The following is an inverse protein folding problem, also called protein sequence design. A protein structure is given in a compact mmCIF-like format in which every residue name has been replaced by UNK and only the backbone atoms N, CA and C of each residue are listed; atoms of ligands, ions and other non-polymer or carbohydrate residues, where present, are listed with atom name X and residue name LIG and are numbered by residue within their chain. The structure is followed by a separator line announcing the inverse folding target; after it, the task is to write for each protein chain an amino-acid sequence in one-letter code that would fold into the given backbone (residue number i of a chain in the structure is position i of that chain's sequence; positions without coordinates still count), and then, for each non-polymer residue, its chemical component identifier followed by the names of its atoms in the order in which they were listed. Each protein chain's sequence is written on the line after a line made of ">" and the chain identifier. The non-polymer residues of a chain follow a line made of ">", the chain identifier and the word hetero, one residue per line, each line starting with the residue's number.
data_IF_874746066130
#
_entry.id   IF_874746066130
#
_cell.length_a   1.000
_cell.length_b   1.000
_cell.length_c   1.000
_cell.angle_alpha   90.00
_cell.angle_beta   90.00
_cell.angle_gamma   90.00
#
_symmetry.space_group_name_H-M   'P 1'
#
loop_
_entity.id
_entity.type
_entity.pdbx_description
1 polymer ?
#
# COMPACT_ATOMS: atom_id res chain seq x y z
N UNK A 1 -10.69 -8.99 19.16
CA UNK A 1 -9.14 -9.78 19.33
C UNK A 1 -8.98 -9.10 17.68
N UNK A 2 -8.37 -7.66 18.03
CA UNK A 2 -7.26 -7.04 16.80
C UNK A 2 -6.48 -7.82 16.54
N UNK A 3 -6.71 -8.00 15.16
CA UNK A 3 -5.45 -9.24 14.11
C UNK A 3 -4.53 -7.85 13.76
N UNK A 4 -3.23 -7.63 14.48
CA UNK A 4 -2.26 -7.00 13.78
C UNK A 4 -1.92 -6.81 12.42
N UNK A 5 -2.48 -5.46 11.79
CA UNK A 5 -2.08 -5.78 10.03
C UNK A 5 -0.65 -5.81 10.22
N UNK A 6 -0.86 -6.73 9.11
CA UNK A 6 0.33 -7.15 8.17
C UNK A 6 1.46 -6.54 8.23
N UNK A 7 2.70 -6.48 7.85
CA UNK A 7 3.95 -6.07 7.32
C UNK A 7 3.89 -5.29 6.63
N UNK A 8 2.97 -5.77 5.30
CA UNK A 8 2.94 -4.97 3.98
C UNK A 8 1.98 -3.89 4.22
N UNK A 9 0.51 -3.97 4.83
CA UNK A 9 -0.04 -2.91 5.24
C UNK A 9 0.72 -1.49 5.93
N UNK A 10 1.54 -2.14 7.15
CA UNK A 10 2.37 -1.06 7.65
C UNK A 10 3.16 -0.17 6.97
N UNK A 11 3.72 -0.92 5.70
CA UNK A 11 4.76 -0.94 5.17
C UNK A 11 4.00 0.55 4.13
N UNK A 12 2.78 0.18 3.13
CA UNK A 12 2.20 0.83 2.41
C UNK A 12 1.11 2.22 2.86
N UNK A 13 1.02 1.77 4.41
CA UNK A 13 0.87 3.29 4.96
C UNK A 13 1.67 4.19 5.02
N UNK A 14 3.13 3.77 5.56
CA UNK A 14 4.33 4.34 5.73
C UNK A 14 4.62 4.93 4.55
N UNK A 15 4.49 4.51 3.43
CA UNK A 15 4.63 5.03 2.15
C UNK A 15 3.52 5.91 1.82
N UNK A 16 2.13 5.41 1.90
CA UNK A 16 1.03 6.51 2.07
C UNK A 16 1.77 8.49 2.72
N UNK A 17 1.89 8.07 3.76
CA UNK A 17 2.49 9.15 4.54
C UNK A 17 3.93 10.04 3.74
N UNK A 18 4.21 9.60 2.43
CA UNK A 18 5.59 9.76 2.09
C UNK A 18 4.95 10.86 0.88
N UNK A 19 4.30 10.64 0.53
CA UNK A 19 3.20 11.17 -0.67
C UNK A 19 3.14 12.60 -0.49
N UNK A 20 3.72 13.57 -1.23
CA UNK A 20 3.19 14.28 -0.88
C UNK A 20 2.23 15.57 -2.03
N UNK A 21 2.10 14.67 -2.91
CA UNK A 21 1.29 15.33 -4.13
C UNK A 21 0.54 14.05 -5.03
N UNK A 22 -0.82 14.13 -4.60
CA UNK A 22 -1.61 13.27 -5.42
C UNK A 22 -3.06 13.81 -5.43
N UNK A 23 -2.54 14.64 -7.55
CA UNK A 23 -3.37 15.36 -7.95
C UNK A 23 -5.26 13.88 -8.45
N UNK A 24 -4.45 13.04 -8.67
CA UNK A 24 -6.19 12.25 -9.19
C UNK A 24 -6.65 11.76 -7.47
N UNK A 25 -6.27 11.89 -6.05
CA UNK A 25 -6.44 11.42 -5.05
C UNK A 25 -6.85 9.49 -5.23
N UNK A 26 -5.69 8.95 -6.17
CA UNK A 26 -6.20 7.84 -6.41
C UNK A 26 -5.52 6.78 -5.58
N UNK A 27 -4.81 7.26 -4.79
CA UNK A 27 -3.97 6.36 -3.57
C UNK A 27 -4.37 7.45 -2.19
N UNK A 28 -4.22 8.05 -1.91
CA UNK A 28 -4.77 9.09 -1.19
C UNK A 28 -6.03 8.64 -0.55
N UNK A 29 -6.85 8.59 -0.93
CA UNK A 29 -8.06 8.37 -1.33
C UNK A 29 -8.86 6.97 -1.01
N UNK A 30 -8.07 5.99 -0.91
CA UNK A 30 -8.14 4.32 -1.06
C UNK A 30 -7.42 4.14 0.15
N UNK A 31 -6.51 4.34 0.52
CA UNK A 31 -5.68 3.23 0.99
C UNK A 31 -5.87 4.09 2.74
N UNK A 32 -7.07 3.26 3.41
CA UNK A 32 -7.18 3.33 4.65
C UNK A 32 -6.91 2.34 5.47
N UNK A 33 -6.51 2.43 6.70
CA UNK A 33 -6.33 1.75 8.19
C UNK A 33 -7.66 0.90 8.36
N UNK A 34 -8.76 1.62 8.50
CA UNK A 34 -9.97 0.76 8.62
C UNK A 34 -10.28 0.11 7.32
N UNK A 35 -10.20 -0.01 6.18
CA UNK A 35 -10.27 -1.15 4.82
C UNK A 35 -9.31 -1.65 4.32
N UNK A 36 -8.79 -2.60 5.49
CA UNK A 36 -8.07 -3.55 5.63
C UNK A 36 -8.70 -4.77 5.91
N UNK A 37 -9.18 -5.38 5.04
CA UNK A 37 -9.26 -6.85 4.84
C UNK A 37 -8.94 -7.66 6.31
N UNK A 38 -9.80 -8.57 6.77
CA UNK A 38 -9.45 -9.24 8.16
C UNK A 38 -8.61 -10.22 7.48
N UNK A 39 -8.38 -10.66 6.27
CA UNK A 39 -7.69 -11.71 5.64
C UNK A 39 -5.91 -11.11 5.23
N UNK A 40 -5.68 -9.75 5.84
CA UNK A 40 -4.32 -9.31 5.90
C UNK A 40 -3.95 -8.57 4.66
N UNK A 41 -4.75 -8.35 3.45
CA UNK A 41 -4.53 -7.79 2.69
C UNK A 41 -5.36 -7.04 2.09
N UNK A 42 -5.18 -5.21 1.90
CA UNK A 42 -6.73 -4.48 1.38
C UNK A 42 -6.73 -4.70 0.07
N UNK A 43 -7.78 -5.65 -0.32
CA UNK A 43 -8.50 -5.57 -1.41
C UNK A 43 -9.04 -4.41 -2.23
N UNK A 44 -9.21 -3.63 -1.41
CA UNK A 44 -10.03 -2.54 -1.82
C UNK A 44 -9.54 -1.36 -1.92
N UNK A 45 -7.78 -1.42 -1.85
CA UNK A 45 -7.31 -0.14 -2.25
C UNK A 45 -6.90 -0.50 -3.83
N UNK A 46 -6.65 0.62 -3.80
CA UNK A 46 -6.34 1.14 -5.51
C UNK A 46 -4.62 1.37 -5.51
N UNK A 47 -4.42 -0.15 -7.02
CA UNK A 47 -3.09 -0.29 -7.44
C UNK A 47 -2.36 -1.41 -6.23
N UNK A 48 -3.63 -2.09 -5.31
CA UNK A 48 -2.92 -2.86 -4.52
C UNK A 48 -2.98 -4.36 -4.93
N UNK A 49 -2.45 -5.10 -5.36
CA UNK A 49 -2.93 -6.78 -6.19
C UNK A 49 -2.91 -7.69 -4.80
N UNK A 50 -3.56 -8.56 -4.31
CA UNK A 50 -3.64 -9.59 -3.92
C UNK A 50 -3.39 -10.94 -3.88
N UNK A 51 -2.65 -11.69 -2.86
CA UNK A 51 -2.72 -12.85 -3.69
C UNK A 51 -2.83 -13.90 -2.44
N UNK A 52 -3.92 -15.16 -2.23
CA UNK A 52 -3.41 -15.60 -0.97
C UNK A 52 -3.42 -14.90 0.37
N UNK A 53 -3.78 -13.73 0.21
CA UNK A 53 -4.27 -12.88 1.49
C UNK A 53 -3.14 -12.19 1.76
N UNK A 54 -1.97 -12.44 1.13
CA UNK A 54 -1.33 -11.05 0.95
C UNK A 54 -1.19 -10.20 0.12
N UNK A 55 0.25 -8.90 -0.11
CA UNK A 55 0.35 -8.18 -0.86
C UNK A 55 0.73 -9.02 -1.89
N UNK A 56 0.41 -9.17 -3.09
CA UNK A 56 1.27 -9.52 -4.37
C UNK A 56 2.07 -8.55 -5.11
N UNK A 57 1.61 -7.26 -4.96
CA UNK A 57 1.93 -6.09 -5.94
C UNK A 57 1.46 -4.66 -5.63
N UNK A 58 1.73 -3.57 -5.96
CA UNK A 58 1.36 -2.29 -6.08
C UNK A 58 1.63 -1.88 -7.60
N UNK A 59 1.10 -1.03 -8.12
CA UNK A 59 0.77 -0.68 -9.10
C UNK A 59 0.26 0.86 -9.45
N UNK A 60 1.62 2.19 -9.65
CA UNK A 60 0.95 3.36 -9.56
C UNK A 60 1.23 4.00 -10.52
N UNK A 61 0.96 3.75 -11.48
CA UNK A 61 1.91 4.18 -13.36
C UNK A 61 0.82 5.39 -13.64
N UNK A 62 1.85 6.22 -14.28
CA UNK A 62 0.77 7.63 -14.89
C UNK A 62 -0.33 7.89 -14.13
N UNK A 63 0.24 8.26 -12.80
CA UNK A 63 -0.87 8.99 -12.02
C UNK A 63 -0.44 10.45 -11.59
N UNK A 64 1.01 10.49 -12.22
CA UNK A 64 1.72 12.13 -11.81
C UNK A 64 2.00 12.21 -10.16
N UNK A 65 1.77 10.79 -9.41
CA UNK A 65 2.35 10.75 -7.94
C UNK A 65 3.49 11.46 -7.76
N UNK A 66 3.97 12.27 -6.58
CA UNK A 66 5.19 12.82 -6.55
C UNK A 66 5.18 12.74 -4.36
N UNK A 67 6.38 11.82 -4.54
CA UNK A 67 6.20 11.30 -3.09
C UNK A 67 7.83 11.77 -2.39
N UNK A 68 8.22 11.61 -1.23
CA UNK A 68 9.05 11.71 -0.73
C UNK A 68 8.96 10.64 0.63
N UNK A 69 9.25 9.65 -0.12
CA UNK A 69 8.94 7.89 1.01
C UNK A 69 10.44 7.21 0.81
N UNK A 70 10.64 6.92 1.64
CA UNK A 70 11.51 6.06 1.84
C UNK A 70 11.09 4.49 1.78
N UNK A 71 11.76 3.55 0.17
CA UNK A 71 11.35 2.70 -0.41
C UNK A 71 11.74 1.34 0.95
N UNK A 72 12.74 2.00 1.67
CA UNK A 72 13.27 0.35 2.63
C UNK A 72 12.29 -0.20 3.34
N UNK A 73 11.10 0.76 3.07
CA UNK A 73 10.02 -0.05 3.93
C UNK A 73 9.21 -1.01 3.54
N UNK A 74 9.89 -1.11 1.94
CA UNK A 74 9.83 -2.53 1.09
C UNK A 74 10.46 -3.38 1.15
N UNK A 75 11.59 -2.95 1.96
CA UNK A 75 12.22 -3.90 1.87
C UNK A 75 12.03 -5.64 2.60
N UNK A 76 11.08 -5.48 3.43
CA UNK A 76 10.43 -6.61 3.72
C UNK A 76 9.36 -7.27 3.01
N UNK A 77 9.09 -6.60 2.08
CA UNK A 77 7.91 -7.31 1.03
C UNK A 77 8.82 -8.95 -0.01
N UNK A 78 8.02 -9.71 0.08
CA UNK A 78 8.74 -10.74 -0.31
C UNK A 78 8.96 -10.86 -2.22
N UNK A 79 8.44 -9.98 -2.55
CA UNK A 79 8.88 -9.64 -3.75
C UNK A 79 8.76 -7.88 -4.26
N UNK A 80 9.68 -7.67 -4.53
CA UNK A 80 9.38 -6.41 -5.33
C UNK A 80 9.94 -6.91 -6.98
N UNK A 81 9.79 -6.77 -8.05
CA UNK A 81 10.65 -6.97 -8.82
C UNK A 81 11.04 -5.36 -9.33
N UNK A 82 12.33 -4.80 -9.11
CA UNK A 82 12.86 -3.98 -9.96
C UNK A 82 13.27 -3.52 -11.21
#
# INVERSE_FOLDING_TARGET
>A
MGHLPSQDILALLEFKKGIKHDPTGYVLGSWNEESVDYDGCPSTWNGVLCNGGNVAGVVLDNLGLYADANLGVFSNLTKCIQ
#
